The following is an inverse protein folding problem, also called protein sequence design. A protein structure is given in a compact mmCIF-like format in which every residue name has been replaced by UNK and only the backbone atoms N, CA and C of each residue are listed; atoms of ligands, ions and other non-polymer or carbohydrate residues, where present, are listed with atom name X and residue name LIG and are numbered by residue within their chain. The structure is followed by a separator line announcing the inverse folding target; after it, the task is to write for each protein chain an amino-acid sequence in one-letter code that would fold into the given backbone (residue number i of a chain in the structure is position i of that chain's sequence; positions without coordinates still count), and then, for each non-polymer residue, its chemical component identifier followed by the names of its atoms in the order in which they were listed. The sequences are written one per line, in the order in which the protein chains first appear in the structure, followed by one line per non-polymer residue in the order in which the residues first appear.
data_IF_394383293327
#
_entry.id   IF_394383293327
#
_cell.length_a   1.000
_cell.length_b   1.000
_cell.length_c   1.000
_cell.angle_alpha   90.00
_cell.angle_beta   90.00
_cell.angle_gamma   90.00
#
_symmetry.space_group_name_H-M   'P 1'
#
loop_
_entity.id
_entity.type
_entity.pdbx_description
1 polymer ?
#
# COMPACT_ATOMS: atom_id res chain seq x y z
N UNK A 1 -13.57 2.82 13.17
CA UNK A 1 -12.38 2.72 12.05
C UNK A 1 -13.06 1.80 11.03
N UNK A 2 -12.88 2.18 9.63
CA UNK A 2 -13.89 1.09 8.48
C UNK A 2 -13.36 -0.42 8.42
N UNK A 3 -12.83 -0.74 8.87
CA UNK A 3 -12.48 -2.50 8.85
C UNK A 3 -11.01 -1.98 7.79
N UNK A 4 -10.87 -1.46 7.20
CA UNK A 4 -9.90 -1.46 5.78
C UNK A 4 -9.00 -1.62 6.39
N UNK A 5 -8.09 -1.32 7.66
CA UNK A 5 -6.65 -1.80 8.29
C UNK A 5 -6.83 -2.99 8.64
N UNK A 6 -8.00 -3.79 8.73
CA UNK A 6 -7.83 -5.21 9.01
C UNK A 6 -7.86 -6.09 8.16
N UNK A 7 -8.53 -5.59 7.09
CA UNK A 7 -8.20 -6.58 5.58
C UNK A 7 -7.08 -5.80 5.23
N UNK A 8 -6.30 -5.16 4.93
CA UNK A 8 -5.07 -4.99 4.99
C UNK A 8 -4.05 -5.76 5.47
N UNK A 9 -4.01 -6.56 6.83
CA UNK A 9 -3.15 -7.16 7.64
C UNK A 9 -3.73 -7.83 7.20
N UNK A 10 -4.86 -8.95 7.13
CA UNK A 10 -5.19 -9.75 6.47
C UNK A 10 -4.33 -10.48 5.09
N UNK A 11 -4.48 -9.73 4.01
CA UNK A 11 -3.76 -9.22 2.96
C UNK A 11 -1.81 -9.36 2.98
N UNK A 12 -1.32 -8.84 4.02
CA UNK A 12 -0.13 -8.73 3.72
C UNK A 12 0.41 -9.73 4.80
N UNK A 13 0.08 -10.61 6.04
CA UNK A 13 -0.07 -11.98 6.16
C UNK A 13 0.40 -12.68 5.21
N UNK A 14 -0.85 -12.76 4.73
CA UNK A 14 -0.66 -14.42 3.38
C UNK A 14 0.63 -13.88 2.47
N UNK A 15 0.92 -12.52 2.07
CA UNK A 15 1.88 -12.23 1.46
C UNK A 15 3.27 -12.56 1.71
N UNK A 16 3.07 -12.15 3.12
CA UNK A 16 4.45 -12.45 4.01
C UNK A 16 4.57 -14.25 4.24
N UNK A 17 3.49 -14.87 4.09
CA UNK A 17 3.72 -16.23 4.00
C UNK A 17 3.91 -17.16 3.35
N UNK A 18 4.30 -16.30 2.03
CA UNK A 18 4.46 -16.56 0.33
C UNK A 18 5.81 -16.12 0.25
N UNK A 19 6.51 -15.62 1.13
CA UNK A 19 7.93 -15.13 1.09
C UNK A 19 7.71 -13.70 0.71
N UNK A 20 6.60 -13.28 0.48
CA UNK A 20 6.84 -11.48 -0.57
C UNK A 20 6.88 -10.37 0.25
N UNK A 21 6.92 -9.57 -0.22
CA UNK A 21 6.75 -8.12 0.54
C UNK A 21 6.04 -7.06 0.41
N UNK A 22 5.45 -6.53 1.51
CA UNK A 22 4.28 -5.18 1.31
C UNK A 22 4.71 -3.89 1.86
N UNK A 23 4.04 -3.06 0.39
CA UNK A 23 4.44 -1.60 0.97
C UNK A 23 2.94 -0.88 1.76
N UNK A 24 2.39 -0.67 2.33
CA UNK A 24 1.80 0.69 3.37
C UNK A 24 1.74 1.85 2.92
N UNK A 25 0.89 2.41 1.91
CA UNK A 25 1.03 3.84 2.08
C UNK A 25 0.47 4.44 2.40
N UNK A 26 0.19 5.54 3.17
CA UNK A 26 -0.73 6.37 4.04
C UNK A 26 -0.43 7.39 4.02
N UNK A 27 -1.37 8.63 4.03
CA UNK A 27 -1.10 10.13 3.90
C UNK A 27 -0.33 10.25 5.20
N UNK A 28 0.60 11.50 5.33
CA UNK A 28 1.44 11.48 6.11
C UNK A 28 0.62 12.21 7.28
N UNK A 29 -0.53 12.68 7.49
CA UNK A 29 -1.22 12.65 8.77
C UNK A 29 -2.04 11.62 9.34
N UNK A 30 -2.08 10.62 8.34
CA UNK A 30 -2.54 9.51 8.94
C UNK A 30 -1.31 8.42 9.62
N UNK A 31 -0.33 8.71 9.24
CA UNK A 31 0.94 8.13 10.12
C UNK A 31 1.53 8.12 11.52
N UNK A 32 0.25 7.51 11.73
CA UNK A 32 0.36 8.30 13.18
C UNK A 32 1.04 6.67 14.33
N UNK A 33 1.78 7.26 15.53
CA UNK A 33 2.26 6.03 16.29
C UNK A 33 1.18 4.85 16.67
N UNK A 34 -0.35 5.16 16.36
CA UNK A 34 -1.03 4.34 16.88
C UNK A 34 -1.54 3.19 15.67
N UNK A 35 -1.04 3.43 14.27
CA UNK A 35 -1.43 2.65 13.59
C UNK A 35 0.22 2.19 12.91
N UNK A 36 1.46 2.67 13.74
CA UNK A 36 2.56 1.54 13.46
C UNK A 36 2.12 0.58 14.25
N UNK A 37 2.27 0.99 15.83
CA UNK A 37 2.12 -0.19 17.01
C UNK A 37 0.79 -1.19 16.48
N UNK A 38 -0.31 -0.84 15.93
CA UNK A 38 -1.48 -2.02 15.27
C UNK A 38 -0.16 -3.03 14.74
N UNK A 39 -0.16 -2.72 13.64
CA UNK A 39 1.15 -3.33 12.77
C UNK A 39 2.25 -3.85 13.62
N UNK A 40 3.45 -3.34 14.24
CA UNK A 40 4.10 -4.04 15.30
C UNK A 40 3.08 -4.74 15.74
N UNK A 41 2.22 -4.74 16.47
CA UNK A 41 1.88 -6.07 17.22
C UNK A 41 1.21 -7.25 17.01
N UNK A 42 0.97 -6.87 15.20
CA UNK A 42 0.97 -8.36 14.61
C UNK A 42 1.78 -8.70 13.85
N UNK A 43 2.79 -8.00 13.47
CA UNK A 43 3.79 -8.66 12.82
C UNK A 43 5.20 -8.55 13.36
N UNK A 44 5.51 -7.75 14.53
CA UNK A 44 6.60 -7.85 15.11
C UNK A 44 7.16 -6.52 14.60
N UNK A 45 8.44 -5.71 15.58
CA UNK A 45 8.97 -4.23 15.38
C UNK A 45 10.02 -4.84 14.16
N UNK A 46 10.50 -6.15 14.13
CA UNK A 46 11.55 -6.62 13.07
C UNK A 46 10.60 -6.78 11.49
N UNK A 47 10.00 -7.15 11.55
CA UNK A 47 9.27 -7.07 9.68
C UNK A 47 8.90 -6.21 9.62
N UNK A 48 8.97 -4.91 10.51
CA UNK A 48 8.66 -3.76 9.57
C UNK A 48 9.52 -2.54 9.77
N UNK A 49 9.53 -1.51 8.64
CA UNK A 49 10.56 -0.27 8.50
C UNK A 49 9.29 0.59 8.02
N UNK A 50 9.66 2.10 8.94
CA UNK A 50 8.61 2.96 8.49
C UNK A 50 9.63 4.30 7.94
N UNK A 51 8.69 4.40 7.00
CA UNK A 51 9.51 5.78 5.84
C UNK A 51 8.41 6.57 6.23
N UNK A 52 9.20 8.02 6.54
CA UNK A 52 8.23 9.31 6.72
C UNK A 52 9.49 10.78 6.76
N UNK A 53 9.08 11.68 6.36
CA UNK A 53 9.28 12.70 6.10
C UNK A 53 10.48 13.10 7.05
N UNK A 54 10.24 13.19 8.59
CA UNK A 54 10.70 13.14 9.92
C UNK A 54 11.85 12.28 10.64
N UNK A 55 11.75 11.37 9.68
CA UNK A 55 13.75 10.89 9.93
C UNK A 55 14.75 11.30 9.24
N UNK A 56 15.39 11.04 10.42
CA UNK A 56 17.01 11.87 10.14
C UNK A 56 17.60 11.21 8.93
N UNK A 57 18.62 11.76 8.40
CA UNK A 57 19.44 10.67 7.55
C UNK A 57 19.65 9.58 7.32
N UNK A 58 20.17 9.44 8.95
CA UNK A 58 20.54 8.30 9.43
C UNK A 58 20.14 7.29 9.52
N UNK A 59 18.61 7.50 10.27
CA UNK A 59 17.46 6.95 10.76
C UNK A 59 17.08 6.09 9.24
N UNK A 60 16.72 6.91 7.84
CA UNK A 60 16.36 6.69 6.86
C UNK A 60 17.61 5.85 5.91
N UNK A 61 18.59 5.95 6.09
CA UNK A 61 19.49 4.78 5.70
C UNK A 61 19.60 3.37 6.58
N UNK A 62 19.39 3.78 7.66
CA UNK A 62 19.25 2.55 8.66
C UNK A 62 17.90 1.48 8.15
N UNK A 63 16.78 2.15 8.12
CA UNK A 63 15.55 1.62 7.45
C UNK A 63 15.86 1.01 6.40
N UNK A 64 16.51 1.89 5.21
CA UNK A 64 16.78 1.24 4.02
C UNK A 64 17.51 0.12 3.89
N UNK A 65 18.37 -0.09 4.75
CA UNK A 65 19.48 -1.14 4.74
C UNK A 65 18.70 -2.62 5.48
N UNK A 66 17.49 -2.09 6.57
CA UNK A 66 16.60 -3.01 6.67
C UNK A 66 15.86 -3.68 5.75
N UNK A 67 15.85 -2.93 4.92
CA UNK A 67 14.71 -3.31 3.77
C UNK A 67 15.07 -3.95 3.07
N UNK A 68 16.17 -3.56 1.99
CA UNK A 68 17.08 -3.90 1.11
C UNK A 68 17.91 -5.12 1.48
N UNK A 69 17.69 -5.46 3.03
CA UNK A 69 17.88 -6.81 3.07
C UNK A 69 17.60 -7.69 3.71
N UNK A 70 16.51 -7.69 3.61
CA UNK A 70 15.16 -8.34 3.22
C UNK A 70 14.65 -8.91 4.93
N UNK A 71 14.97 -8.03 5.97
CA UNK A 71 15.17 -7.94 7.28
C UNK A 71 13.58 -7.64 7.61
N UNK A 72 13.58 -5.96 6.89
CA UNK A 72 12.03 -5.75 6.79
C UNK A 72 11.09 -6.29 5.94
N UNK A 73 9.96 -6.88 6.25
CA UNK A 73 9.04 -7.48 5.15
C UNK A 73 8.20 -6.30 4.57
N UNK A 74 7.22 -5.17 5.70
CA UNK A 74 6.66 -4.65 5.72
C UNK A 74 7.42 -2.96 5.43
N UNK A 75 6.78 -2.50 4.54
CA UNK A 75 7.38 -0.68 5.07
C UNK A 75 6.09 -0.14 4.93
N UNK A 76 6.00 0.52 6.07
CA UNK A 76 5.22 1.69 6.26
C UNK A 76 5.63 2.89 5.72
N UNK A 77 4.77 3.65 5.20
CA UNK A 77 5.14 5.13 4.92
C UNK A 77 4.37 6.22 4.21
N UNK A 78 4.16 7.29 3.84
CA UNK A 78 4.05 8.29 3.17
C UNK A 78 4.15 8.04 1.66
N UNK A 79 4.35 9.01 0.57
CA UNK A 79 4.36 9.20 -0.49
C UNK A 79 5.89 8.52 -1.01
N UNK A 80 6.69 8.68 -0.13
CA UNK A 80 8.02 8.67 -0.38
C UNK A 80 8.32 6.78 -0.33
N UNK A 81 7.42 6.61 0.70
CA UNK A 81 7.49 4.95 0.46
C UNK A 81 7.19 4.33 -0.60
N UNK A 82 6.65 4.40 -1.51
CA UNK A 82 6.94 4.02 -2.92
C UNK A 82 8.25 3.63 -3.33
N UNK A 83 9.47 4.30 -2.97
CA UNK A 83 10.61 4.05 -3.41
C UNK A 83 10.87 2.87 -2.91
N UNK A 84 10.59 2.82 -1.55
CA UNK A 84 11.38 1.43 -0.60
C UNK A 84 11.93 0.38 -1.60
N UNK A 85 13.29 -0.17 -1.27
CA UNK A 85 14.53 -0.48 -1.88
C UNK A 85 14.22 -2.67 -1.61
N UNK A 86 12.36 -2.58 -1.62
CA UNK A 86 11.94 -4.29 -2.05
C UNK A 86 12.47 -5.18 -2.85
N UNK A 87 12.81 -6.01 -2.62
CA UNK A 87 13.41 -6.91 -3.81
C UNK A 87 12.10 -7.71 -4.52
N UNK A 88 10.83 -8.22 -4.05
CA UNK A 88 9.81 -8.92 -3.93
C UNK A 88 8.51 -8.62 -3.70
N UNK A 89 7.92 -7.39 -4.32
CA UNK A 89 6.90 -6.79 -4.10
C UNK A 89 5.35 -7.83 -4.41
N UNK A 90 4.58 -8.25 -3.15
CA UNK A 90 3.22 -8.82 -3.55
C UNK A 90 2.37 -8.28 -3.41
N UNK A 91 2.41 -7.41 -2.48
CA UNK A 91 1.58 -5.98 -2.11
C UNK A 91 1.97 -5.15 -2.62
N UNK A 92 1.09 -3.76 -3.20
CA UNK A 92 1.63 -2.34 -2.42
C UNK A 92 -0.30 -1.74 -2.10
N UNK A 93 -0.47 -1.27 -0.97
CA UNK A 93 -1.56 -0.52 -0.44
C UNK A 93 -1.66 0.62 -0.31
N UNK A 94 -2.36 1.29 -0.67
CA UNK A 94 -2.49 2.68 -0.86
C UNK A 94 -3.75 3.10 0.04
N UNK A 95 -3.26 3.67 0.97
CA UNK A 95 -4.67 4.04 2.04
C UNK A 95 -5.20 5.74 1.62
N UNK A 96 -6.38 5.88 1.52
CA UNK A 96 -6.98 7.36 1.16
C UNK A 96 -6.61 7.59 0.03
N UNK A 97 -6.62 7.11 -1.20
CA UNK A 97 -6.43 7.10 -2.34
C UNK A 97 -6.15 8.49 -3.43
N UNK A 98 -7.85 8.98 -2.55
CA UNK A 98 -7.24 10.22 -3.16
C UNK A 98 -7.04 11.49 -2.77
N UNK A 99 -6.54 10.83 -1.87
CA UNK A 99 -5.48 12.32 -1.24
C UNK A 99 -4.34 12.75 -2.01
N UNK A 100 -4.44 14.09 -2.46
CA UNK A 100 -3.64 14.88 -3.26
C UNK A 100 -2.25 14.39 -3.01
N UNK A 101 -1.46 14.74 -1.20
CA UNK A 101 -0.72 14.45 -0.82
C UNK A 101 0.35 13.51 -2.03
N UNK A 102 -0.57 12.32 -2.66
CA UNK A 102 -0.16 11.28 -3.29
C UNK A 102 0.67 12.14 -4.69
N UNK A 103 0.55 13.06 -5.29
CA UNK A 103 0.76 13.56 -6.20
C UNK A 103 2.28 14.45 -5.66
N UNK A 104 3.38 14.42 -6.75
CA UNK A 104 4.60 15.38 -6.41
C UNK A 104 4.29 16.67 -7.31
N UNK A 105 3.88 17.66 -7.17
CA UNK A 105 4.04 19.40 -7.48
C UNK A 105 5.56 19.45 -7.76
N UNK A 106 6.40 19.26 -6.99
CA UNK A 106 8.23 19.38 -7.12
C UNK A 106 9.07 18.37 -8.38
N UNK A 107 10.13 18.85 -8.45
CA UNK A 107 10.84 17.82 -9.59
C UNK A 107 11.42 17.24 -8.79
N UNK A 108 11.49 15.94 -9.40
CA UNK A 108 10.51 15.27 -10.15
C UNK A 108 8.82 15.17 -10.13
N UNK A 109 8.44 15.55 -10.66
CA UNK A 109 6.83 15.47 -10.68
C UNK A 109 6.71 14.17 -11.06
N UNK A 110 5.19 13.31 -10.06
CA UNK A 110 4.96 12.20 -10.26
C UNK A 110 4.11 11.94 -9.42
N UNK A 111 3.32 10.98 -9.72
CA UNK A 111 1.86 10.38 -9.20
C UNK A 111 2.46 9.08 -8.64
N UNK A 112 2.22 9.24 -7.38
CA UNK A 112 2.63 7.74 -6.69
C UNK A 112 2.17 6.34 -6.98
N UNK A 113 0.47 6.76 -7.55
CA UNK A 113 -0.18 5.24 -7.97
C UNK A 113 0.18 4.85 -9.07
N UNK A 114 0.61 5.68 -9.85
CA UNK A 114 1.42 5.16 -11.46
C UNK A 114 3.09 4.53 -10.73
N UNK A 115 3.61 4.77 -9.96
CA UNK A 115 4.93 4.10 -10.01
C UNK A 115 4.35 3.28 -8.94
N UNK A 116 3.57 3.00 -8.10
CA UNK A 116 3.12 1.53 -7.29
C UNK A 116 2.83 0.56 -8.42
N UNK A 117 1.48 1.32 -9.01
CA UNK A 117 1.67 0.48 -10.26
C UNK A 117 2.20 -0.23 -11.23
N UNK A 118 3.52 0.52 -11.29
CA UNK A 118 4.77 -0.04 -12.56
C UNK A 118 5.64 -0.71 -11.27
N UNK A 119 6.18 -0.52 -10.29
CA UNK A 119 6.50 -1.29 -9.40
C UNK A 119 6.06 -2.64 -8.87
N UNK A 120 4.72 -2.87 -8.59
CA UNK A 120 3.68 -3.82 -8.23
C UNK A 120 3.51 -4.76 -9.57
N UNK A 121 3.98 -4.66 -10.39
CA UNK A 121 3.21 -5.06 -11.91
C UNK A 121 4.46 -5.72 -12.00
N UNK A 122 6.36 -5.10 -12.18
CA UNK A 122 7.17 -5.83 -12.21
C UNK A 122 7.46 -7.53 -11.34
N UNK A 123 6.81 -7.02 -10.36
CA UNK A 123 6.92 -8.19 -9.38
C UNK A 123 5.76 -9.20 -9.58
N UNK A 124 4.55 -9.21 -10.80
CA UNK A 124 3.37 -9.73 -10.18
C UNK A 124 2.55 -9.70 -9.25
N UNK A 125 3.02 -8.85 -8.43
CA UNK A 125 2.01 -7.95 -6.92
C UNK A 125 0.69 -7.67 -7.44
N UNK A 126 0.19 -7.28 -6.38
CA UNK A 126 -1.12 -6.70 -6.18
C UNK A 126 -1.23 -4.81 -5.66
N UNK A 127 -1.46 -4.22 -6.09
CA UNK A 127 -2.06 -3.21 -6.24
C UNK A 127 -3.25 -3.05 -5.57
N UNK A 128 -3.26 -2.11 -4.28
CA UNK A 128 -4.82 -1.83 -3.89
C UNK A 128 -5.20 -0.70 -3.17
N UNK A 129 -6.01 0.25 -4.09
CA UNK A 129 -6.14 1.21 -3.40
C UNK A 129 -7.46 1.62 -2.68
N UNK A 130 -7.48 1.92 -1.16
CA UNK A 130 -7.98 1.79 -0.17
C UNK A 130 -8.94 3.13 -0.13
N UNK A 131 -10.16 3.80 -0.32
CA UNK A 131 -10.84 4.85 -0.52
C UNK A 131 -12.09 4.51 0.18
N UNK A 132 -12.57 6.13 0.86
CA UNK A 132 -14.37 6.24 1.05
C UNK A 132 -15.30 6.87 0.15
N UNK A 133 -14.22 7.43 -0.35
CA UNK A 133 -14.60 7.99 -1.62
C UNK A 133 -13.44 8.36 -2.69
N UNK A 134 -13.47 7.17 -3.35
CA UNK A 134 -12.59 7.30 -4.58
C UNK A 134 -12.45 8.11 -5.39
N UNK A 135 -11.20 8.77 -6.10
CA UNK A 135 -10.91 9.55 -7.12
C UNK A 135 -11.79 9.45 -8.42
N UNK A 136 -11.88 10.21 -9.11
CA UNK A 136 -12.94 10.25 -10.60
C UNK A 136 -12.19 9.37 -11.55
N UNK A 137 -11.39 9.14 -11.29
CA UNK A 137 -10.22 8.55 -12.43
C UNK A 137 -9.99 7.10 -11.70
N UNK A 138 -9.83 7.01 -10.70
CA UNK A 138 -9.84 5.16 -10.46
C UNK A 138 -11.52 4.77 -10.16
N UNK A 139 -12.52 5.31 -10.26
CA UNK A 139 -13.97 4.96 -10.77
C UNK A 139 -14.04 4.84 -12.14
N UNK A 140 -13.30 5.75 -13.01
CA UNK A 140 -13.50 5.43 -14.03
C UNK A 140 -12.94 4.00 -14.95
N UNK A 141 -11.64 4.23 -14.14
CA UNK A 141 -10.94 2.63 -14.64
C UNK A 141 -11.67 1.68 -14.34
N UNK A 142 -12.63 1.96 -13.20
CA UNK A 142 -13.03 0.58 -12.68
C UNK A 142 -14.18 0.56 -13.61
N UNK A 143 -14.56 0.98 -14.14
CA UNK A 143 -15.65 1.56 -15.53
C UNK A 143 -15.33 0.21 -16.86
N UNK A 144 -14.46 1.13 -16.78
CA UNK A 144 -13.92 0.43 -18.06
C UNK A 144 -13.12 -1.25 -18.02
N UNK A 145 -13.13 -1.86 -16.58
CA UNK A 145 -13.03 -2.89 -16.11
C UNK A 145 -11.52 -3.05 -16.04
N UNK A 146 -10.71 -2.08 -15.96
CA UNK A 146 -8.81 -1.73 -15.66
C UNK A 146 -8.77 -2.15 -13.98
N UNK A 147 -10.09 -1.70 -13.45
CA UNK A 147 -9.72 -2.16 -11.96
C UNK A 147 -11.10 -2.90 -11.46
N UNK A 148 -10.93 -3.60 -10.42
CA UNK A 148 -11.69 -4.32 -9.93
C UNK A 148 -12.47 -3.71 -8.41
N UNK A 149 -13.39 -3.31 -8.42
CA UNK A 149 -14.10 -2.49 -7.15
C UNK A 149 -14.79 -3.92 -6.83
N UNK A 150 -14.32 -3.70 -5.33
CA UNK A 150 -14.38 -4.23 -4.04
C UNK A 150 -15.01 -3.31 -2.86
N UNK A 151 -16.73 -3.14 -2.60
CA UNK A 151 -17.02 -2.71 -1.69
C UNK A 151 -17.14 -3.56 -0.77
N UNK A 152 -16.72 -2.92 0.77
CA UNK A 152 -17.23 -3.36 2.17
C UNK A 152 -18.43 -2.56 2.43
N UNK A 153 -19.61 -3.43 2.55
CA UNK A 153 -20.39 -3.51 3.33
C UNK A 153 -20.48 -3.45 4.73
N UNK A 154 -20.03 -2.06 5.47
CA UNK A 154 -19.78 -2.29 7.02
C UNK A 154 -21.11 -2.33 7.20
N UNK A 155 -21.79 -2.81 8.90
CA UNK A 155 -23.27 -2.51 9.19
C UNK A 155 -23.12 -1.24 10.04
N UNK A 156 -22.10 -0.43 9.86
CA UNK A 156 -22.19 1.24 10.38
C UNK A 156 -22.06 2.47 8.99
N UNK A 157 -23.52 2.73 8.08
CA UNK A 157 -23.59 3.79 7.17
C UNK A 157 -22.01 4.00 6.64
N UNK A 158 -20.51 3.47 6.19
CA UNK A 158 -19.87 4.26 5.73
C UNK A 158 -19.65 3.14 4.43
N UNK A 159 -19.70 3.20 3.15
CA UNK A 159 -19.39 2.20 2.08
C UNK A 159 -17.69 2.69 1.82
N UNK A 160 -16.75 1.42 2.06
CA UNK A 160 -15.55 2.01 2.00
C UNK A 160 -15.51 0.90 0.38
N UNK A 161 -14.37 1.61 -0.02
CA UNK A 161 -14.54 0.75 -1.73
C UNK A 161 -13.02 0.17 -1.76
N UNK A 162 -12.61 -0.62 -1.82
CA UNK A 162 -11.03 -0.98 -2.04
C UNK A 162 -11.00 -1.53 -3.74
N UNK A 163 -9.98 -0.45 -4.25
CA UNK A 163 -9.53 -1.09 -5.99
C UNK A 163 -9.11 -1.98 -5.86
N UNK A 164 -9.13 -3.17 -6.44
CA UNK A 164 -7.54 -4.28 -6.27
C UNK A 164 -7.46 -4.31 -8.20
N UNK A 165 -6.01 -3.77 -8.03
CA UNK A 165 -5.15 -4.38 -9.90
C UNK A 165 -4.67 -5.53 -9.66
N UNK A 166 -5.03 -6.14 -10.56
CA UNK A 166 -4.10 -7.70 -10.58
C UNK A 166 -3.42 -7.29 -12.05
N UNK A 167 -1.70 -7.54 -11.92
CA UNK A 167 -1.36 -7.39 -13.01
C UNK A 167 -0.96 -8.65 -13.74
N UNK A 168 -1.57 -9.82 -13.26
CA UNK A 168 -1.61 -10.95 -14.54
C UNK A 168 -2.28 -10.97 -15.77
N UNK A 169 -1.10 -10.88 -16.52
CA UNK A 169 -1.56 -11.32 -18.02
C UNK A 169 -2.99 -12.10 -18.27
N UNK A 170 -4.19 -12.06 -18.88
CA UNK A 170 -5.14 -12.87 -19.74
C UNK A 170 -4.82 -14.16 -18.90
N UNK A 171 -5.76 -14.67 -17.95
CA UNK A 171 -6.46 -15.84 -17.25
C UNK A 171 -5.64 -15.81 -15.96
N UNK A 172 -6.56 -15.38 -15.25
CA UNK A 172 -6.98 -14.94 -13.97
C UNK A 172 -8.37 -15.07 -13.36
N UNK A 173 -9.12 -16.56 -13.55
CA UNK A 173 -10.54 -16.47 -12.85
C UNK A 173 -10.34 -16.48 -11.45
N UNK A 174 -11.35 -16.08 -11.23
CA UNK A 174 -11.39 -15.61 -9.58
C UNK A 174 -11.71 -16.97 -8.68
N UNK A 175 -10.90 -16.94 -7.96
CA UNK A 175 -10.76 -17.91 -6.66
C UNK A 175 -10.60 -17.05 -5.60
N UNK A 176 -11.53 -16.97 -4.98
CA UNK A 176 -11.65 -16.42 -3.42
C UNK A 176 -12.40 -17.51 -2.93
#
# INVERSE_FOLDING_TARGET
GSGKTEIYMNMIEKIISEGKQAIVLVPEISLTGQLIERFVGRFGKEAIAVMHSRLTQRERYDEWQRIRSGKAKIVIGARMGVFAPLANIGANIMDEEHEASYKSDMSPKYDTVEIALKRTAAWGGVLVLGSATPSVTSYERCREGIYHLLTLKDTTKLHCRILRLSTCGRNCEAGI
#
